data_IF_812214694064
#
_entry.id   IF_812214694064
#
_cell.length_a   1.000
_cell.length_b   1.000
_cell.length_c   1.000
_cell.angle_alpha   90.00
_cell.angle_beta   90.00
_cell.angle_gamma   90.00
#
_symmetry.space_group_name_H-M   'P 1'
#
loop_
_entity.id
_entity.type
_entity.pdbx_description
1 polymer ?
#
# COMPACT_ATOMS: atom_id res chain seq x y z
N UNK A 1 0.92 10.00 -10.91
CA UNK A 1 -0.15 10.10 -9.83
C UNK A 1 -0.58 10.56 -10.74
N UNK A 2 -2.27 9.73 -9.78
CA UNK A 2 -3.57 9.64 -10.77
C UNK A 2 -3.87 11.18 -9.97
N UNK A 3 -4.87 11.84 -10.46
CA UNK A 3 -5.31 13.24 -11.04
C UNK A 3 -6.00 13.05 -8.70
N UNK A 4 -6.44 12.02 -8.35
CA UNK A 4 -7.44 11.87 -7.52
C UNK A 4 -6.79 12.17 -5.37
N UNK A 5 -5.16 11.87 -5.64
CA UNK A 5 -4.72 12.11 -4.35
C UNK A 5 -4.23 13.45 -4.30
N UNK A 6 -5.00 13.95 -3.19
CA UNK A 6 -4.52 15.72 -3.04
C UNK A 6 -3.82 15.49 -1.37
N UNK A 7 -2.86 16.87 -1.35
CA UNK A 7 -2.37 16.86 0.07
C UNK A 7 -0.98 15.92 0.35
N UNK A 8 -0.64 15.69 1.59
CA UNK A 8 0.93 14.88 1.89
C UNK A 8 -0.02 13.47 1.72
N UNK A 9 0.90 13.04 0.89
CA UNK A 9 1.06 11.33 0.17
C UNK A 9 2.31 10.50 0.99
N UNK A 10 1.78 9.58 1.58
CA UNK A 10 2.57 8.51 2.19
C UNK A 10 2.73 7.94 1.41
N UNK A 11 3.82 7.34 0.35
CA UNK A 11 4.52 6.30 -0.23
C UNK A 11 5.84 5.91 0.18
N UNK A 12 5.78 4.92 -0.66
CA UNK A 12 6.97 4.02 0.14
C UNK A 12 7.05 3.07 -1.69
N UNK A 13 8.57 2.84 -1.95
CA UNK A 13 9.45 2.13 -2.67
C UNK A 13 9.84 0.72 -2.22
N UNK A 14 8.78 -0.20 -2.58
CA UNK A 14 9.61 -1.66 -2.81
C UNK A 14 10.12 -2.73 -3.79
N UNK A 15 10.63 -3.05 -4.19
CA UNK A 15 11.17 -4.00 -5.05
C UNK A 15 10.62 -3.58 -6.78
N UNK A 16 11.15 -2.58 -7.06
CA UNK A 16 10.53 -1.83 -8.25
C UNK A 16 9.21 -0.89 -7.99
N UNK A 17 8.12 -0.72 -6.99
CA UNK A 17 7.27 -0.91 -7.13
C UNK A 17 7.26 0.25 -6.15
N UNK A 18 6.36 1.58 -6.48
CA UNK A 18 6.16 2.87 -5.12
C UNK A 18 4.23 2.02 -4.87
N UNK A 19 4.36 2.18 -3.66
CA UNK A 19 3.06 2.24 -3.14
C UNK A 19 2.38 3.58 -2.56
N UNK A 20 1.46 3.84 -2.79
CA UNK A 20 0.99 5.01 -2.55
C UNK A 20 -0.73 5.34 -2.15
N UNK A 21 -0.65 6.12 -1.10
CA UNK A 21 -2.19 6.16 -0.67
C UNK A 21 -2.40 7.72 -0.05
N UNK A 22 -3.80 7.97 -0.38
CA UNK A 22 -3.63 9.62 -0.01
C UNK A 22 -3.74 9.66 1.72
N UNK A 23 -3.07 10.80 2.17
CA UNK A 23 -2.92 10.93 3.91
C UNK A 23 -4.43 11.02 4.33
N UNK A 24 -4.70 10.19 5.43
CA UNK A 24 -6.02 10.44 6.15
C UNK A 24 -6.72 9.31 4.90
N UNK A 25 -6.47 9.06 4.09
CA UNK A 25 -7.12 7.99 2.79
C UNK A 25 -7.15 6.64 3.59
N UNK A 26 -8.21 6.06 2.90
CA UNK A 26 -8.17 4.40 3.67
C UNK A 26 -7.50 3.38 2.57
N UNK A 27 -6.56 2.33 3.30
CA UNK A 27 -5.29 1.52 2.78
C UNK A 27 -6.56 1.05 1.74
N UNK A 28 -7.48 0.49 1.57
CA UNK A 28 -8.39 0.14 0.18
C UNK A 28 -8.22 1.06 -1.27
N UNK A 29 -7.94 2.06 -0.90
CA UNK A 29 -8.01 3.35 -1.85
C UNK A 29 -6.14 3.72 -2.20
N UNK A 30 -5.84 2.41 -1.90
CA UNK A 30 -3.88 1.64 -2.31
C UNK A 30 -3.89 1.81 -3.63
N UNK A 31 -3.09 2.66 -4.43
CA UNK A 31 -2.60 2.39 -5.67
C UNK A 31 -0.73 2.36 -5.48
N UNK A 32 -0.46 1.17 -6.67
CA UNK A 32 0.94 0.95 -6.67
C UNK A 32 1.50 1.35 -8.49
N UNK A 33 2.53 1.86 -8.36
CA UNK A 33 2.97 2.33 -9.59
C UNK A 33 4.08 1.09 -9.49
N UNK A 34 3.89 0.42 -10.34
CA UNK A 34 4.93 -0.52 -10.98
C UNK A 34 6.23 0.21 -11.94
N UNK A 35 7.73 0.24 -11.30
CA UNK A 35 8.49 1.15 -12.17
C UNK A 35 9.15 -0.09 -13.09
N UNK A 36 9.13 -0.76 -12.85
CA UNK A 36 9.90 -2.04 -13.62
C UNK A 36 8.65 -2.33 -14.85
N UNK A 37 7.68 -2.06 -15.19
CA UNK A 37 6.84 -2.31 -16.08
C UNK A 37 6.15 -1.24 -16.53
N UNK A 38 7.16 -0.64 -16.84
CA UNK A 38 6.56 0.95 -18.03
C UNK A 38 5.56 2.07 -16.93
N UNK A 39 5.89 2.21 -15.81
CA UNK A 39 4.85 3.03 -14.97
C UNK A 39 3.14 2.73 -15.41
N UNK A 40 2.92 1.27 -14.90
CA UNK A 40 1.54 1.11 -14.79
C UNK A 40 1.13 1.43 -13.54
N UNK A 41 0.04 2.14 -13.24
CA UNK A 41 -1.08 2.36 -12.42
C UNK A 41 -1.51 0.83 -11.89
N UNK A 42 -1.80 0.54 -11.14
CA UNK A 42 -2.65 -0.66 -10.76
C UNK A 42 -3.46 -0.28 -9.17
N UNK A 43 -4.93 -0.25 -9.18
CA UNK A 43 -5.53 0.32 -8.13
C UNK A 43 -5.75 -1.00 -7.15
N UNK A 44 -5.16 -1.22 -6.02
CA UNK A 44 -4.64 -2.15 -5.11
C UNK A 44 -6.56 -2.68 -4.92
N UNK A 45 -7.04 -3.09 -5.38
CA UNK A 45 -8.61 -3.21 -4.78
C UNK A 45 -8.34 -4.95 -4.13
N UNK A 46 -9.34 -4.32 -2.86
CA UNK A 46 -9.08 -5.50 -1.58
C UNK A 46 -9.99 -7.12 -2.01
N UNK A 47 -9.97 -7.45 -3.19
CA UNK A 47 -10.20 -8.96 -3.55
C UNK A 47 -9.86 -9.91 -2.33
N UNK A 48 -8.82 -9.49 -1.51
CA UNK A 48 -8.82 -10.03 -0.28
C UNK A 48 -8.78 -9.22 1.09
N UNK A 49 -9.89 -9.90 1.40
CA UNK A 49 -10.54 -9.14 2.80
C UNK A 49 -9.99 -8.80 3.59
N UNK A 50 -8.28 -8.30 4.00
CA UNK A 50 -7.18 -8.17 4.87
C UNK A 50 -7.20 -6.77 4.79
N UNK A 51 -7.71 -6.02 3.88
CA UNK A 51 -7.49 -4.47 3.73
C UNK A 51 -8.75 -3.60 4.08
N UNK A 52 -9.90 -4.70 4.45
CA UNK A 52 -11.48 -4.42 4.57
C UNK A 52 -11.67 -3.37 5.82
N UNK A 53 -10.46 -3.04 6.92
CA UNK A 53 -10.32 -2.32 8.15
C UNK A 53 -10.54 -0.85 7.24
N UNK A 54 -11.60 0.59 7.76
CA UNK A 54 -10.98 1.79 7.47
C UNK A 54 -10.10 2.32 8.34
N UNK A 55 -8.40 1.91 7.92
CA UNK A 55 -7.31 2.14 8.46
C UNK A 55 -7.17 3.00 7.69
N UNK A 56 -6.85 4.54 8.08
CA UNK A 56 -6.52 5.55 7.33
C UNK A 56 -5.26 5.88 7.79
N UNK A 57 -4.33 5.76 6.79
CA UNK A 57 -2.97 6.12 6.92
C UNK A 57 -2.27 7.34 7.04
N UNK A 58 -1.65 7.42 8.46
CA UNK A 58 -0.92 8.60 8.99
C UNK A 58 0.46 8.43 8.23
N UNK A 59 1.08 7.16 8.54
CA UNK A 59 2.11 7.18 7.70
C UNK A 59 2.91 5.75 7.15
N UNK A 60 3.95 5.97 6.30
CA UNK A 60 3.97 4.49 5.85
C UNK A 60 5.77 4.39 5.11
N UNK A 61 5.81 3.33 5.59
CA UNK A 61 7.65 2.54 5.26
C UNK A 61 7.51 1.49 4.51
N UNK A 62 8.37 1.11 3.66
CA UNK A 62 8.53 -0.47 3.22
C UNK A 62 9.77 -0.72 3.60
N UNK A 63 9.96 -1.96 4.46
CA UNK A 63 11.25 -2.74 4.92
C UNK A 63 11.07 -4.42 4.10
N UNK A 64 12.45 -4.36 3.48
CA UNK A 64 12.64 -5.80 2.87
C UNK A 64 10.78 -6.26 1.94
N UNK A 65 10.17 -7.60 2.41
CA UNK A 65 9.17 -7.73 2.15
C UNK A 65 7.45 -7.46 2.73
N UNK A 66 8.01 -5.83 3.73
CA UNK A 66 6.50 -6.07 4.08
C UNK A 66 6.62 -4.45 4.25
N UNK A 67 5.17 -3.95 4.04
CA UNK A 67 4.66 -2.63 4.43
C UNK A 67 4.24 -2.23 5.52
N UNK A 68 4.84 -1.34 6.21
CA UNK A 68 4.04 -0.79 7.50
C UNK A 68 3.65 0.22 7.82
N UNK A 69 2.36 -0.11 8.13
CA UNK A 69 1.42 1.31 8.10
C UNK A 69 0.72 1.72 9.17
N UNK A 70 1.37 3.03 9.60
CA UNK A 70 0.98 3.64 10.96
C UNK A 70 -0.73 4.63 10.73
N UNK A 71 -1.71 3.87 11.57
CA UNK A 71 -3.21 4.37 11.36
C UNK A 71 -2.66 5.90 11.79
N UNK A 72 -3.90 6.61 11.62
CA UNK A 72 -3.78 8.52 11.65
C UNK A 72 -4.48 8.31 13.05
N UNK A 73 -5.60 7.67 13.42
CA UNK A 73 -6.13 7.89 14.61
C UNK A 73 -5.28 7.62 16.09
N UNK A 74 -4.72 6.60 15.83
CA UNK A 74 -4.05 5.75 16.74
C UNK A 74 -2.33 6.05 16.80
N UNK A 75 -1.92 4.98 17.98
CA UNK A 75 -0.44 4.38 18.05
C UNK A 75 -0.31 3.02 17.09
N UNK A 76 -1.45 2.41 16.69
CA UNK A 76 -1.23 1.31 15.95
C UNK A 76 -0.71 0.98 14.74
N UNK A 77 0.31 0.08 15.00
CA UNK A 77 0.85 -0.04 13.46
C UNK A 77 0.20 -1.48 12.90
N UNK A 78 0.49 -1.24 11.63
CA UNK A 78 0.28 -2.67 10.59
C UNK A 78 1.22 -3.27 9.86
N UNK A 79 1.64 -4.59 9.77
CA UNK A 79 2.47 -4.68 8.71
C UNK A 79 1.37 -5.60 7.63
N UNK A 80 1.63 -5.29 6.28
CA UNK A 80 1.09 -6.40 5.16
C UNK A 80 2.63 -6.94 4.48
N UNK A 81 2.30 -8.01 4.52
CA UNK A 81 3.28 -9.02 3.30
C UNK A 81 3.47 -9.25 2.18
N UNK A 82 3.81 -8.42 0.94
CA UNK A 82 4.21 -8.43 0.09
C UNK A 82 4.21 -9.29 -0.95
N UNK A 83 3.78 -10.49 -1.65
CA UNK A 83 3.93 -11.28 -2.29
C UNK A 83 4.71 -11.05 -3.69
N UNK A 84 5.82 -11.34 -4.05
CA UNK A 84 6.51 -10.73 -5.16
C UNK A 84 6.59 -11.60 -5.83
N UNK A 85 5.42 -12.18 -7.06
CA UNK A 85 5.70 -12.66 -8.36
C UNK A 85 6.26 -11.86 -9.05
N UNK A 86 7.89 -12.59 -9.39
CA UNK A 86 8.71 -11.50 -10.29
C UNK A 86 8.10 -11.85 -11.91
N UNK A 87 7.09 -12.71 -12.29
CA UNK A 87 6.53 -12.91 -13.35
C UNK A 87 5.48 -12.45 -13.87
N UNK A 88 4.59 -12.42 -12.55
CA UNK A 88 3.21 -11.55 -12.56
C UNK A 88 3.24 -10.29 -11.98
N UNK A 89 2.19 -9.36 -12.97
CA UNK A 89 2.05 -7.82 -12.49
C UNK A 89 1.02 -7.88 -11.28
N UNK A 90 0.55 -8.64 -10.40
CA UNK A 90 -0.49 -9.23 -9.75
C UNK A 90 -0.02 -9.52 -9.00
N UNK A 91 0.05 -8.01 -7.69
CA UNK A 91 0.41 -8.16 -6.30
C UNK A 91 -0.24 -8.27 -5.62
N UNK A 92 -0.20 -9.62 -4.95
CA UNK A 92 -0.88 -10.17 -4.05
C UNK A 92 -0.41 -9.98 -2.54
N UNK A 93 -1.55 -9.27 -1.47
CA UNK A 93 -1.18 -8.43 -0.35
C UNK A 93 -1.30 -9.65 0.69
N UNK A 94 -0.60 -10.15 1.66
CA UNK A 94 -0.74 -10.99 2.91
C UNK A 94 -1.65 -10.40 3.78
N UNK A 95 -2.23 -11.15 4.38
CA UNK A 95 -2.62 -10.63 5.81
C UNK A 95 -2.47 -9.74 6.59
N UNK A 96 -2.91 -8.69 6.67
CA UNK A 96 -2.78 -7.47 7.71
C UNK A 96 -2.37 -7.86 9.36
N UNK A 97 -1.44 -7.26 9.99
CA UNK A 97 -1.18 -7.78 11.12
C UNK A 97 -0.83 -6.33 12.05
N UNK A 98 -1.64 -6.33 13.21
CA UNK A 98 -1.50 -5.82 14.16
C UNK A 98 -0.32 -6.15 14.92
N UNK A 99 0.71 -4.98 15.38
CA UNK A 99 2.35 -4.87 15.70
C UNK A 99 2.80 -4.45 17.33
#
# INVERSE_FOLDING_TARGET
>A
MNEKHGGDIPASYLQGRVYVVGYGENVDAMEMLDVAADGQWTSLTSNDCSLCQPLRVGSMTGVDNQLFIADYYSSSVYSIELESDPEHQDTKFGEMKDI
#
